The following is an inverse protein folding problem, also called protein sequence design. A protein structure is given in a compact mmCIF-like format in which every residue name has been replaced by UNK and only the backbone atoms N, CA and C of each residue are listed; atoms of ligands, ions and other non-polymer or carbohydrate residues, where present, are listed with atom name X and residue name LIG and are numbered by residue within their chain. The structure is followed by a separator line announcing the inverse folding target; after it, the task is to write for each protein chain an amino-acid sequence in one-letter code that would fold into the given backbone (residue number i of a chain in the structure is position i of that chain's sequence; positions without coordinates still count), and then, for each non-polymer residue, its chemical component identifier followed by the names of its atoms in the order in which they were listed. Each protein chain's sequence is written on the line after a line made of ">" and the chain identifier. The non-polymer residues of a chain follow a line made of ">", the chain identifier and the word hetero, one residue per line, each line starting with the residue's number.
data_IF_846348357819
#
_entry.id   IF_846348357819
#
_cell.length_a   1.000
_cell.length_b   1.000
_cell.length_c   1.000
_cell.angle_alpha   90.00
_cell.angle_beta   90.00
_cell.angle_gamma   90.00
#
_symmetry.space_group_name_H-M   'P 1'
#
loop_
_entity.id
_entity.type
_entity.pdbx_description
1 polymer ?
#
# COMPACT_ATOMS: atom_id res chain seq x y z
N UNK A 1 12.49 -5.99 -6.25
CA UNK A 1 12.78 -4.79 -6.79
C UNK A 1 14.04 -5.32 -8.52
N UNK A 2 14.77 -6.11 -8.08
CA UNK A 2 16.14 -6.20 -8.81
C UNK A 2 15.61 -7.03 -9.85
N UNK A 3 14.57 -7.71 -10.28
CA UNK A 3 14.38 -8.12 -11.62
C UNK A 3 13.26 -6.94 -12.38
N UNK A 4 12.48 -6.17 -11.78
CA UNK A 4 11.79 -4.99 -12.14
C UNK A 4 13.21 -3.80 -12.22
N UNK A 5 14.28 -4.01 -12.03
CA UNK A 5 15.45 -3.19 -12.90
C UNK A 5 16.22 -3.61 -13.68
N UNK A 6 16.16 -5.06 -13.95
CA UNK A 6 16.69 -5.39 -15.07
C UNK A 6 15.68 -5.49 -16.21
N UNK A 7 14.64 -5.24 -15.78
CA UNK A 7 13.79 -5.70 -17.42
C UNK A 7 13.29 -3.88 -17.14
N UNK A 8 13.93 -2.86 -16.97
CA UNK A 8 13.69 -1.64 -17.07
C UNK A 8 12.59 -1.25 -17.12
N UNK A 9 11.84 -1.54 -16.14
CA UNK A 9 10.70 -0.96 -15.86
C UNK A 9 10.85 -0.24 -14.76
N UNK A 10 12.10 -0.30 -14.07
CA UNK A 10 12.37 0.71 -12.87
C UNK A 10 14.15 1.11 -12.76
N UNK A 11 14.25 2.71 -12.72
CA UNK A 11 15.86 2.70 -12.98
C UNK A 11 16.26 2.08 -11.28
N UNK A 12 15.97 2.16 -10.19
CA UNK A 12 16.94 1.38 -9.04
C UNK A 12 15.92 0.23 -8.51
N UNK A 13 17.22 -0.22 -8.18
CA UNK A 13 16.57 -0.81 -6.75
C UNK A 13 16.11 -0.82 -5.07
N UNK A 14 16.26 0.27 -5.48
CA UNK A 14 15.50 1.09 -4.15
C UNK A 14 14.11 1.96 -4.64
N UNK A 15 13.58 2.11 -3.32
CA UNK A 15 12.27 2.36 -3.29
C UNK A 15 12.19 3.87 -3.88
N UNK A 16 12.67 4.61 -5.25
CA UNK A 16 12.91 5.67 -6.06
C UNK A 16 11.78 5.70 -7.26
N UNK A 17 11.17 6.83 -7.35
CA UNK A 17 10.44 7.15 -8.80
C UNK A 17 11.36 6.64 -9.90
N UNK A 18 10.87 6.21 -10.92
CA UNK A 18 11.52 5.87 -12.00
C UNK A 18 11.18 7.15 -13.08
N UNK A 19 12.35 7.69 -13.41
CA UNK A 19 12.06 9.23 -14.03
C UNK A 19 13.13 9.23 -15.25
N UNK A 20 12.22 9.49 -16.27
CA UNK A 20 12.68 9.35 -18.15
C UNK A 20 13.22 11.25 -17.46
N UNK A 21 13.81 11.67 -18.75
CA UNK A 21 14.57 12.84 -18.39
C UNK A 21 13.27 14.29 -18.49
N UNK A 22 11.88 13.81 -18.62
CA UNK A 22 11.26 15.06 -18.49
C UNK A 22 9.77 14.13 -17.46
N UNK A 23 9.74 13.34 -17.39
CA UNK A 23 8.57 12.85 -16.93
C UNK A 23 8.66 11.43 -15.83
N UNK A 24 7.77 11.00 -14.83
CA UNK A 24 7.92 10.24 -13.95
C UNK A 24 7.44 8.93 -14.70
N UNK A 25 7.61 7.67 -14.83
CA UNK A 25 6.93 6.64 -15.32
C UNK A 25 6.37 5.56 -14.48
N UNK A 26 7.30 5.35 -13.59
CA UNK A 26 7.06 4.46 -12.32
C UNK A 26 7.23 4.56 -10.84
N UNK A 27 6.01 4.58 -10.27
CA UNK A 27 6.28 4.68 -8.99
C UNK A 27 6.26 3.23 -8.05
N UNK A 28 7.45 3.14 -7.66
CA UNK A 28 6.98 1.72 -6.47
C UNK A 28 7.00 2.14 -4.67
N UNK A 29 5.89 1.71 -4.45
CA UNK A 29 5.44 1.50 -3.15
C UNK A 29 5.20 0.39 -2.51
N UNK A 30 6.63 -0.11 -1.85
CA UNK A 30 7.30 -0.69 -1.25
C UNK A 30 7.44 -0.69 0.15
N UNK A 31 7.34 0.40 0.52
CA UNK A 31 6.86 0.69 2.28
C UNK A 31 5.86 1.67 2.74
N UNK A 32 5.55 2.33 3.76
CA UNK A 32 4.18 2.97 3.68
C UNK A 32 3.47 2.12 4.28
N UNK A 33 2.48 3.28 3.97
CA UNK A 33 0.44 3.21 4.37
C UNK A 33 -0.39 3.54 3.23
N UNK A 34 -1.26 2.91 2.81
CA UNK A 34 -2.06 3.13 1.70
C UNK A 34 -3.81 2.81 2.42
N UNK A 35 -4.33 4.53 2.46
CA UNK A 35 -5.84 4.26 2.88
C UNK A 35 -6.52 4.36 1.65
N UNK A 36 -7.75 3.65 1.32
CA UNK A 36 -8.99 3.62 0.44
C UNK A 36 -9.71 4.36 0.46
N UNK A 37 -10.62 5.19 -0.31
CA UNK A 37 -11.59 6.36 -0.05
C UNK A 37 -12.39 5.48 -1.30
N UNK A 38 -13.51 4.66 -0.56
CA UNK A 38 -14.15 3.74 -1.07
C UNK A 38 -15.68 4.06 -1.11
N UNK A 39 -15.97 5.37 -1.96
CA UNK A 39 -16.57 4.96 -3.49
C UNK A 39 -15.75 5.47 -4.45
N UNK A 40 -14.79 6.37 -4.15
CA UNK A 40 -13.99 7.19 -5.12
C UNK A 40 -13.33 6.66 -6.46
N UNK A 41 -12.99 5.55 -5.74
CA UNK A 41 -11.65 4.66 -5.87
C UNK A 41 -10.40 5.25 -6.15
N UNK A 42 -10.11 6.33 -5.45
CA UNK A 42 -8.93 7.41 -5.03
C UNK A 42 -8.25 6.80 -4.21
N UNK A 43 -7.11 6.68 -4.08
CA UNK A 43 -5.89 6.07 -3.27
C UNK A 43 -4.94 6.79 -2.23
N UNK A 44 -4.98 7.20 -0.90
CA UNK A 44 -3.91 7.62 -0.41
C UNK A 44 -2.84 7.01 0.03
N UNK A 45 -1.85 7.31 -0.67
CA UNK A 45 -0.85 6.66 -0.40
C UNK A 45 0.20 7.59 0.32
N UNK A 46 0.83 6.92 2.10
CA UNK A 46 1.53 8.01 2.69
C UNK A 46 2.15 7.56 3.23
N UNK A 47 3.82 8.37 3.11
CA UNK A 47 5.26 8.03 3.82
C UNK A 47 5.42 9.07 4.80
N UNK A 48 6.68 8.53 5.62
CA UNK A 48 7.56 9.32 6.47
C UNK A 48 8.39 8.53 6.69
N UNK A 49 9.40 9.97 6.57
CA UNK A 49 11.47 9.26 6.60
C UNK A 49 11.96 10.93 6.31
N UNK A 50 12.81 10.69 5.77
CA UNK A 50 14.16 11.69 6.00
C UNK A 50 13.59 12.53 4.49
N UNK A 51 14.34 13.93 4.02
CA UNK A 51 13.89 14.75 2.93
C UNK A 51 14.27 13.43 1.60
N UNK A 52 15.45 12.76 1.91
CA UNK A 52 16.02 12.42 1.01
C UNK A 52 15.40 11.01 0.73
N UNK A 53 14.44 10.37 1.33
CA UNK A 53 13.35 9.47 0.95
C UNK A 53 12.38 10.19 0.15
N UNK A 54 12.08 11.10 0.24
CA UNK A 54 10.58 11.54 -0.07
C UNK A 54 10.97 12.00 -1.67
N UNK A 55 9.52 11.04 -1.87
CA UNK A 55 9.47 11.18 -3.83
C UNK A 55 9.30 12.71 -4.34
N UNK A 56 10.06 13.94 -4.23
CA UNK A 56 10.16 14.92 -4.86
C UNK A 56 9.95 15.19 -6.07
N UNK A 57 10.52 14.19 -7.00
CA UNK A 57 9.82 14.04 -8.45
C UNK A 57 8.84 13.99 -8.82
N UNK A 58 7.80 14.05 -7.99
CA UNK A 58 6.54 13.86 -8.07
C UNK A 58 5.90 14.99 -8.22
N UNK A 59 6.45 16.13 -7.17
CA UNK A 59 5.47 17.23 -7.35
C UNK A 59 5.04 17.95 -8.29
N UNK A 60 6.36 18.12 -10.07
CA UNK A 60 5.82 18.46 -10.82
C UNK A 60 4.97 17.73 -11.96
N UNK A 61 4.57 16.29 -11.70
CA UNK A 61 4.04 15.15 -11.97
C UNK A 61 2.48 14.61 -11.81
N UNK A 62 1.64 16.14 -11.06
CA UNK A 62 0.02 16.09 -11.03
C UNK A 62 -0.34 15.90 -12.38
N UNK A 63 -1.42 15.12 -12.54
CA UNK A 63 -2.22 14.91 -13.83
C UNK A 63 -1.74 13.97 -14.95
N UNK A 64 -0.27 13.68 -14.61
CA UNK A 64 0.08 12.83 -15.64
C UNK A 64 0.16 10.77 -15.17
N UNK A 65 -0.09 10.47 -15.80
CA UNK A 65 -0.47 8.59 -15.65
C UNK A 65 1.05 8.24 -15.44
N UNK A 66 0.86 7.33 -14.40
CA UNK A 66 1.96 6.78 -13.55
C UNK A 66 1.99 5.42 -13.22
N UNK A 67 2.67 4.54 -13.60
CA UNK A 67 2.82 2.67 -13.53
C UNK A 67 3.01 2.80 -12.06
N UNK A 68 1.80 1.84 -11.26
CA UNK A 68 2.28 1.99 -9.48
C UNK A 68 2.60 -0.16 -9.83
N UNK A 69 3.94 0.31 -8.69
CA UNK A 69 4.04 -0.86 -8.82
C UNK A 69 4.35 -1.32 -6.81
N UNK A 70 3.44 -2.27 -6.06
CA UNK A 70 3.06 -2.57 -5.04
C UNK A 70 3.79 -3.64 -4.30
N UNK A 71 4.72 -3.26 -3.36
CA UNK A 71 5.15 -4.14 -2.48
C UNK A 71 4.75 -5.24 -1.64
N UNK A 72 5.03 -6.05 -1.32
CA UNK A 72 4.38 -6.75 0.06
C UNK A 72 4.32 -6.21 1.40
N UNK A 73 5.43 -5.69 1.33
CA UNK A 73 5.63 -5.02 3.00
C UNK A 73 4.73 -3.51 2.92
N UNK A 74 3.79 -3.17 1.65
CA UNK A 74 3.25 -1.85 2.23
C UNK A 74 1.97 -2.23 2.95
N UNK A 75 2.03 -1.68 4.07
CA UNK A 75 0.34 -1.48 4.45
C UNK A 75 -0.68 -0.97 4.16
N UNK A 76 -0.99 -1.72 2.88
CA UNK A 76 -2.50 -1.55 2.50
C UNK A 76 -3.26 -2.83 1.86
N UNK A 77 -4.94 -2.55 1.88
CA UNK A 77 -5.41 -3.95 1.56
C UNK A 77 -5.38 -4.71 -0.02
N UNK A 78 -4.58 -3.71 -0.93
CA UNK A 78 -4.42 -3.79 -2.53
C UNK A 78 -2.71 -4.14 -2.50
N UNK A 79 -1.69 -4.56 -1.49
CA UNK A 79 -0.63 -4.77 -1.86
C UNK A 79 -0.70 -6.44 -1.82
N UNK A 80 0.31 -6.86 -2.73
CA UNK A 80 0.55 -8.28 -2.70
C UNK A 80 0.97 -9.05 -1.82
N UNK A 81 0.51 -10.52 -1.84
CA UNK A 81 0.92 -11.84 -0.46
C UNK A 81 2.19 -11.78 -0.46
N UNK A 82 3.10 -11.64 -1.28
CA UNK A 82 4.35 -12.19 -2.02
C UNK A 82 4.95 -10.56 -2.66
N UNK A 83 5.63 -10.67 -2.51
CA UNK A 83 7.08 -9.79 -3.64
C UNK A 83 6.14 -8.78 -3.66
N UNK A 84 6.94 -8.47 -5.55
CA UNK A 84 5.89 -7.20 -5.81
C UNK A 84 5.36 -7.00 -7.08
N UNK A 85 4.24 -6.55 -7.41
CA UNK A 85 2.99 -6.55 -8.33
C UNK A 85 2.68 -5.29 -8.47
N UNK A 86 2.72 -5.16 -10.34
CA UNK A 86 2.25 -4.45 -11.43
C UNK A 86 0.90 -4.18 -11.18
N UNK A 87 0.27 -3.07 -10.53
CA UNK A 87 -1.42 -2.82 -10.65
C UNK A 87 -1.70 -1.82 -11.49
N UNK A 88 -1.08 -1.34 -12.52
CA UNK A 88 -1.89 -0.48 -13.71
C UNK A 88 -1.33 0.64 -13.54
N UNK A 89 -1.86 1.99 -14.46
CA UNK A 89 -1.76 3.27 -14.34
C UNK A 89 -2.58 4.24 -13.15
N UNK A 90 -2.26 4.69 -12.88
CA UNK A 90 -2.81 5.85 -11.80
C UNK A 90 -2.46 7.62 -12.07
N UNK A 91 -3.49 8.02 -12.06
CA UNK A 91 -2.90 9.68 -12.35
C UNK A 91 -2.97 10.28 -10.86
N UNK A 92 -2.05 10.83 -10.34
CA UNK A 92 -1.54 11.33 -9.69
C UNK A 92 -2.33 12.75 -9.48
N UNK A 93 -3.42 12.97 -8.73
CA UNK A 93 -4.15 14.28 -8.68
C UNK A 93 -3.89 15.32 -7.27
N UNK A 94 -2.96 14.99 -6.68
CA UNK A 94 -2.52 15.87 -5.26
C UNK A 94 -1.19 15.24 -4.47
N UNK A 95 -0.39 15.88 -4.19
CA UNK A 95 0.84 15.86 -3.78
C UNK A 95 0.92 16.70 -2.67
N UNK A 96 1.20 15.90 -1.30
CA UNK A 96 1.54 17.02 -0.22
C UNK A 96 2.42 16.84 0.73
N UNK A 97 3.81 17.79 0.92
CA UNK A 97 4.36 17.37 1.68
C UNK A 97 4.56 18.60 3.15
N UNK A 98 4.88 17.63 4.45
CA UNK A 98 4.88 18.24 5.37
C UNK A 98 6.38 18.06 6.22
N UNK A 99 6.73 18.98 6.76
CA UNK A 99 7.47 18.65 8.18
C UNK A 99 7.02 18.69 9.59
N UNK A 100 7.31 17.01 10.05
CA UNK A 100 6.60 17.08 11.42
C UNK A 100 7.58 18.11 12.34
N UNK A 101 7.05 19.13 13.05
CA UNK A 101 7.85 19.72 13.68
C UNK A 101 8.74 18.76 14.98
N UNK A 102 7.94 17.82 15.64
CA UNK A 102 8.08 17.21 16.72
C UNK A 102 9.34 16.06 16.50
N UNK A 103 9.09 15.77 15.49
CA UNK A 103 10.08 13.90 14.91
C UNK A 103 11.07 14.65 14.08
N UNK A 104 11.13 15.85 13.86
CA UNK A 104 11.82 16.27 12.50
C UNK A 104 11.68 15.23 10.88
N UNK A 105 10.44 14.78 10.96
CA UNK A 105 10.48 13.66 9.75
C UNK A 105 9.77 14.71 8.48
N UNK A 106 9.65 14.55 7.29
CA UNK A 106 8.79 14.40 6.60
C UNK A 106 7.54 13.53 6.11
N UNK A 107 6.46 13.83 5.63
CA UNK A 107 5.37 13.13 5.61
C UNK A 107 5.00 13.76 4.38
N UNK A 108 5.06 12.60 3.53
CA UNK A 108 4.63 12.64 2.03
C UNK A 108 3.17 12.11 2.27
N UNK A 109 2.15 12.72 1.30
CA UNK A 109 0.93 12.37 1.22
C UNK A 109 0.26 12.13 -0.66
N UNK A 110 0.16 11.13 -1.22
CA UNK A 110 0.02 11.20 -2.67
C UNK A 110 -1.52 10.83 -2.71
N UNK A 111 -2.54 11.63 -3.60
CA UNK A 111 -3.81 11.01 -3.82
C UNK A 111 -3.44 10.29 -5.18
N UNK A 112 -3.62 9.16 -5.37
CA UNK A 112 -3.90 8.68 -6.50
C UNK A 112 -5.17 8.09 -6.95
N UNK A 113 -5.15 8.29 -8.64
CA UNK A 113 -7.02 7.87 -9.10
C UNK A 113 -6.47 6.55 -9.78
N UNK A 114 -7.24 5.37 -10.16
CA UNK A 114 -6.79 4.89 -11.33
C UNK A 114 -7.54 5.40 -12.26
N UNK A 115 -6.41 5.33 -13.82
CA UNK A 115 -6.99 5.08 -14.75
C UNK A 115 -8.22 4.13 -15.28
N UNK A 116 -9.22 4.46 -15.94
CA UNK A 116 -10.22 3.55 -16.21
C UNK A 116 -10.32 2.78 -17.63
N UNK A 117 -10.56 1.74 -17.63
CA UNK A 117 -10.45 1.06 -19.05
C UNK A 117 -9.33 -0.12 -18.73
N UNK A 118 -8.73 -0.64 -17.50
CA UNK A 118 -7.62 -1.52 -17.34
C UNK A 118 -8.21 -2.60 -16.69
N UNK A 119 -7.44 -3.74 -16.80
CA UNK A 119 -7.87 -5.17 -15.81
C UNK A 119 -8.50 -4.86 -14.64
N UNK A 120 -9.81 -5.38 -14.25
CA UNK A 120 -10.49 -5.15 -13.04
C UNK A 120 -9.71 -5.49 -12.09
N UNK A 121 -9.32 -4.44 -11.20
CA UNK A 121 -8.45 -4.84 -9.86
C UNK A 121 -8.95 -5.60 -9.01
N UNK A 122 -9.92 -6.15 -8.85
CA UNK A 122 -10.17 -7.31 -8.36
C UNK A 122 -9.19 -8.77 -8.73
N UNK A 123 -8.86 -8.66 -10.35
CA UNK A 123 -7.98 -9.72 -10.62
C UNK A 123 -7.09 -9.52 -10.62
N UNK A 124 -6.29 -8.16 -10.64
CA UNK A 124 -4.91 -8.27 -10.24
C UNK A 124 -4.53 -8.65 -8.58
N UNK A 125 -5.49 -8.07 -7.67
CA UNK A 125 -5.83 -8.34 -6.68
C UNK A 125 -5.35 -9.64 -6.27
N UNK A 126 -5.82 -11.26 -7.21
CA UNK A 126 -5.76 -12.18 -7.13
C UNK A 126 -4.43 -12.61 -7.60
N UNK A 127 -3.60 -11.40 -7.93
CA UNK A 127 -2.23 -12.25 -7.86
C UNK A 127 -1.23 -11.49 -6.46
N UNK A 128 -0.36 -12.66 -6.15
CA UNK A 128 0.13 -13.77 -6.78
C UNK A 128 -0.49 -15.05 -6.56
N UNK A 129 -0.64 -15.76 -7.46
CA UNK A 129 -0.89 -17.14 -7.47
C UNK A 129 -0.34 -18.07 -6.92
N UNK A 130 -1.23 -19.22 -6.47
CA UNK A 130 -0.79 -19.84 -5.25
C UNK A 130 0.72 -20.90 -5.46
N UNK A 131 0.93 -20.92 -7.25
CA UNK A 131 2.08 -21.30 -7.65
C UNK A 131 3.23 -20.54 -7.35
N UNK A 132 3.04 -19.45 -7.64
CA UNK A 132 3.81 -17.98 -7.42
C UNK A 132 4.15 -17.85 -5.99
N UNK A 133 3.33 -18.37 -5.07
CA UNK A 133 3.63 -18.47 -3.76
C UNK A 133 4.27 -19.48 -3.22
N UNK A 134 4.27 -20.21 -4.14
CA UNK A 134 5.22 -21.90 -3.48
C UNK A 134 6.85 -21.22 -4.15
N UNK A 135 7.02 -20.09 -5.44
CA UNK A 135 8.45 -19.80 -5.74
C UNK A 135 8.73 -18.77 -4.91
N UNK A 136 8.20 -18.10 -4.57
CA UNK A 136 8.63 -17.03 -2.96
C UNK A 136 9.17 -17.65 -1.98
N UNK A 137 8.17 -18.72 -2.10
CA UNK A 137 8.95 -19.33 -0.03
C UNK A 137 10.13 -20.20 -0.63
N UNK A 138 10.61 -20.50 -2.06
CA UNK A 138 11.55 -20.71 -2.13
C UNK A 138 12.72 -19.89 -2.46
N UNK A 139 12.59 -19.37 -3.06
CA UNK A 139 13.17 -17.97 -3.20
C UNK A 139 13.20 -17.02 -2.01
N UNK A 140 13.05 -17.03 -0.99
CA UNK A 140 13.23 -16.95 0.56
C UNK A 140 14.64 -17.42 0.87
N UNK A 141 13.95 -19.11 0.59
CA UNK A 141 15.15 -19.77 1.77
C UNK A 141 16.22 -19.80 0.62
N UNK A 142 16.65 -19.48 -0.95
CA UNK A 142 17.53 -19.28 -0.92
C UNK A 142 18.18 -18.18 -1.22
N UNK A 143 17.48 -16.94 -0.92
CA UNK A 143 17.77 -15.76 -0.27
C UNK A 143 18.54 -15.96 1.21
N UNK A 144 17.82 -16.34 2.09
CA UNK A 144 18.95 -16.51 3.41
C UNK A 144 19.68 -17.27 2.79
N UNK A 145 20.21 -18.27 2.36
CA UNK A 145 21.56 -19.62 2.15
C UNK A 145 22.62 -18.40 1.10
N UNK A 146 22.13 -17.57 0.43
CA UNK A 146 23.04 -16.95 -0.41
C UNK A 146 23.70 -15.63 1.03
N UNK A 147 22.83 -15.21 2.08
CA UNK A 147 23.21 -14.69 3.10
C UNK A 147 24.16 -14.82 4.28
N UNK A 148 23.93 -16.52 4.05
CA UNK A 148 24.71 -16.94 5.10
C UNK A 148 26.08 -17.82 4.27
N UNK A 149 26.35 -17.94 3.21
CA UNK A 149 27.42 -18.25 2.56
C UNK A 149 28.42 -16.54 2.53
N UNK A 150 27.64 -15.66 1.93
CA UNK A 150 28.55 -14.56 1.90
C UNK A 150 28.74 -13.48 3.30
N UNK A 151 27.66 -13.46 4.55
CA UNK A 151 28.03 -12.87 5.44
C UNK A 151 28.16 -13.44 6.69
N UNK A 152 27.80 -15.12 6.64
CA UNK A 152 28.20 -16.38 7.34
C UNK A 152 26.78 -16.03 9.08
N UNK A 153 27.07 -17.33 9.10
CA UNK A 153 25.63 -17.57 10.62
C UNK A 153 25.51 -16.53 11.14
N UNK A 154 26.28 -15.34 11.49
CA UNK A 154 25.90 -13.79 12.34
C UNK A 154 25.06 -13.37 10.85
N UNK A 155 24.95 -13.13 9.83
CA UNK A 155 24.46 -12.30 8.74
C UNK A 155 22.75 -12.50 8.87
N UNK A 156 22.66 -14.24 8.78
CA UNK A 156 21.91 -14.95 8.12
C UNK A 156 21.06 -15.43 9.48
N UNK A 157 21.47 -15.06 11.06
CA UNK A 157 20.56 -14.89 11.76
C UNK A 157 19.81 -13.63 11.78
N UNK A 158 20.54 -12.36 11.49
CA UNK A 158 20.13 -10.84 11.70
C UNK A 158 19.28 -10.57 10.17
N UNK A 159 19.34 -11.10 9.10
CA UNK A 159 18.63 -11.48 7.97
C UNK A 159 17.16 -11.97 8.74
N UNK A 160 17.19 -13.16 9.21
CA UNK A 160 16.19 -14.15 9.60
C UNK A 160 15.50 -13.30 11.31
N UNK A 161 15.92 -13.18 11.53
CA UNK A 161 15.25 -11.84 12.61
C UNK A 161 14.36 -10.87 11.92
N UNK A 162 15.46 -9.90 11.07
CA UNK A 162 14.49 -8.53 10.69
C UNK A 162 13.59 -9.21 9.78
N UNK A 163 13.33 -10.44 8.99
CA UNK A 163 12.57 -11.23 8.02
C UNK A 163 11.11 -11.42 9.27
N UNK A 164 11.55 -11.91 10.50
CA UNK A 164 10.14 -12.34 11.29
C UNK A 164 9.61 -11.12 12.06
N UNK A 165 10.61 -10.36 12.47
CA UNK A 165 9.73 -8.64 12.56
C UNK A 165 9.10 -8.56 11.82
N UNK A 166 9.55 -7.96 10.36
CA UNK A 166 8.83 -7.55 9.28
C UNK A 166 7.31 -8.28 9.04
N UNK A 167 7.14 -9.64 8.99
CA UNK A 167 5.99 -10.52 9.31
C UNK A 167 5.15 -10.14 10.06
N UNK A 168 5.69 -10.03 11.38
CA UNK A 168 5.19 -9.82 12.58
C UNK A 168 4.20 -8.40 12.55
N UNK A 169 5.51 -7.23 12.71
CA UNK A 169 4.77 -6.06 12.09
C UNK A 169 3.61 -6.30 11.22
N UNK A 170 3.47 -6.82 9.98
CA UNK A 170 2.49 -6.34 8.93
C UNK A 170 1.85 -7.31 9.06
N UNK A 171 1.44 -8.74 9.95
CA UNK A 171 0.64 -9.20 10.58
C UNK A 171 -0.21 -8.71 11.41
N UNK A 172 0.24 -8.17 12.70
CA UNK A 172 -0.22 -6.91 13.54
C UNK A 172 -1.49 -6.16 13.41
N UNK A 173 -0.58 -5.85 11.78
CA UNK A 173 -1.47 -4.21 11.44
C UNK A 173 -2.55 -5.32 10.88
N UNK A 174 -2.32 -6.25 9.70
CA UNK A 174 -3.51 -6.60 9.01
C UNK A 174 -4.33 -7.27 10.28
N UNK A 175 -4.21 -7.32 11.48
CA UNK A 175 -5.38 -7.91 12.26
C UNK A 175 -5.72 -6.76 12.71
N UNK A 176 -5.34 -5.27 12.97
CA UNK A 176 -5.60 -4.38 13.67
C UNK A 176 -6.27 -3.57 12.58
N UNK A 177 -6.15 -3.84 11.58
CA UNK A 177 -6.89 -3.44 9.98
C UNK A 177 -8.74 -4.02 10.09
N UNK A 178 -8.08 -5.28 10.23
CA UNK A 178 -9.67 -6.14 10.23
C UNK A 178 -10.41 -5.76 11.40
N UNK A 179 -9.98 -5.85 12.61
CA UNK A 179 -10.90 -5.39 13.47
C UNK A 179 -11.44 -3.88 13.85
N UNK A 180 -10.94 -2.80 13.24
CA UNK A 180 -10.92 -1.61 13.15
C UNK A 180 -12.10 -1.86 11.93
N UNK A 181 -12.28 -2.18 10.92
CA UNK A 181 -13.20 -2.71 9.83
C UNK A 181 -14.35 -3.02 10.56
N UNK A 182 -14.35 -3.80 11.08
CA UNK A 182 -15.80 -5.10 11.88
C UNK A 182 -16.28 -3.45 13.41
N UNK A 183 -15.52 -2.82 13.75
CA UNK A 183 -15.79 -1.95 15.06
C UNK A 183 -16.36 -0.54 14.03
N UNK A 184 -16.73 -0.29 12.79
CA UNK A 184 -16.73 0.61 11.89
C UNK A 184 -18.40 0.36 11.47
N UNK A 185 -18.03 -1.43 10.67
CA UNK A 185 -19.52 -2.07 10.57
C UNK A 185 -20.65 -2.04 11.82
N UNK A 186 -19.96 -2.49 12.81
CA UNK A 186 -21.22 -2.36 14.01
C UNK A 186 -21.38 -0.89 14.41
N UNK A 187 -20.54 -0.23 14.26
CA UNK A 187 -21.05 1.34 14.63
C UNK A 187 -21.96 1.94 13.75
N UNK A 188 -21.96 1.78 12.20
CA UNK A 188 -22.92 1.66 11.45
C UNK A 188 -24.40 1.30 11.36
N UNK A 189 -23.99 -0.23 11.75
CA UNK A 189 -25.41 -0.73 11.80
C UNK A 189 -26.16 -0.37 13.40
N UNK A 190 -25.30 0.45 13.69
CA UNK A 190 -25.86 0.79 15.56
C UNK A 190 -26.52 1.86 15.04
N UNK A 191 -26.15 2.80 14.54
CA UNK A 191 -26.63 4.25 13.92
C UNK A 191 -28.05 4.05 12.91
N UNK A 192 -27.64 2.82 12.10
CA UNK A 192 -28.87 2.83 11.34
C UNK A 192 -30.27 1.94 12.22
N UNK A 193 -30.19 1.57 13.20
CA UNK A 193 -30.93 1.14 13.63
C UNK A 193 -32.13 2.26 14.83
N UNK A 194 -30.59 2.87 15.36
CA UNK A 194 -31.26 4.39 16.30
C UNK A 194 -32.56 4.90 15.03
N UNK A 195 -31.63 5.21 14.10
CA UNK A 195 -32.88 6.13 12.88
C UNK A 195 -34.02 5.44 12.39
N UNK A 196 -33.65 4.07 12.15
CA UNK A 196 -35.16 3.47 11.98
C UNK A 196 -36.24 3.50 13.28
N UNK A 197 -35.57 3.52 14.52
CA UNK A 197 -36.11 3.63 15.78
C UNK A 197 -37.22 4.56 15.64
N UNK A 198 -36.43 6.04 15.45
CA UNK A 198 -36.74 7.52 16.05
C UNK A 198 -37.59 7.82 14.45
N UNK A 199 -37.82 7.37 13.60
CA UNK A 199 -38.41 7.56 12.66
C UNK A 199 -39.70 6.70 12.56
N UNK A 200 -39.60 5.47 13.37
CA UNK A 200 -40.93 4.48 13.13
C UNK A 200 -42.27 5.36 14.28
N UNK A 201 -41.21 5.96 15.43
CA UNK A 201 -41.45 6.62 16.73
C UNK A 201 -42.30 7.80 16.46
N UNK A 202 -42.19 8.57 15.41
CA UNK A 202 -42.69 9.47 14.69
C UNK A 202 -43.37 9.63 13.71
N UNK A 203 -43.87 8.74 13.07
CA UNK A 203 -44.39 7.93 12.57
C UNK A 203 -46.37 7.55 13.06
N UNK A 204 -45.35 6.64 14.20
CA UNK A 204 -46.31 5.98 15.34
C UNK A 204 -47.10 7.68 15.99
N UNK A 205 -46.18 8.47 16.22
CA UNK A 205 -46.95 9.98 16.78
C UNK A 205 -48.03 10.65 15.98
N UNK A 206 -47.87 11.00 14.74
CA UNK A 206 -48.89 11.54 13.85
C UNK A 206 -49.77 10.94 13.53
N UNK A 207 -50.13 9.54 13.58
CA UNK A 207 -51.12 8.78 13.58
C UNK A 207 -52.28 8.84 14.31
N UNK A 208 -52.04 9.47 15.25
CA UNK A 208 -52.95 9.34 16.68
C UNK A 208 -53.69 10.76 16.89
N UNK A 209 -53.55 11.99 16.01
CA UNK A 209 -53.98 12.78 15.86
C UNK A 209 -55.13 13.14 14.84
#
# INVERSE_FOLDING_TARGET
>A
MACATRDGIVDNVMERPTCEPYQVTALPLLSGREDLDSPSGVTQYMRQGQLADMHLALLSQVGTPIRILRGYCLRSQLAPRAGMRYDGLYSLRRYSLKLHQETGLYRVVLTLERVPGQRPMAEVAAIPLPSQLDDWQLFEKYEGEMVRQMRGEQGFLEWKTAKAEERVNLGQWRKAMELGTELRLLSRSAGSASESRETEATAAAAARQ
#
